data_IF_524981697569
#
_entry.id   IF_524981697569
#
_cell.length_a   1.000
_cell.length_b   1.000
_cell.length_c   1.000
_cell.angle_alpha   90.00
_cell.angle_beta   90.00
_cell.angle_gamma   90.00
#
_symmetry.space_group_name_H-M   'P 1'
#
loop_
_entity.id
_entity.type
_entity.pdbx_description
1 polymer ?
#
# COMPACT_ATOMS: atom_id res chain seq x y z
N UNK A 1 -2.16 15.93 -1.11
CA UNK A 1 -0.67 15.94 -1.78
C UNK A 1 -0.55 14.19 -2.76
N UNK A 2 -1.22 13.88 -3.22
CA UNK A 2 -0.91 13.99 -4.62
C UNK A 2 0.39 13.63 -5.21
N UNK A 3 0.51 12.17 -5.02
CA UNK A 3 1.32 11.04 -5.65
C UNK A 3 0.64 9.76 -5.22
N UNK A 4 -0.12 9.54 -6.24
CA UNK A 4 0.20 8.51 -6.77
C UNK A 4 -0.38 7.49 -8.28
N UNK A 5 -0.90 8.62 -8.98
CA UNK A 5 -1.19 8.27 -10.16
C UNK A 5 -0.55 8.47 -10.87
N UNK A 6 0.63 9.61 -10.68
CA UNK A 6 1.47 9.96 -11.75
C UNK A 6 2.74 9.60 -12.08
N UNK A 7 3.12 8.23 -10.97
CA UNK A 7 4.67 8.00 -11.42
C UNK A 7 4.38 6.85 -12.82
N UNK A 8 3.27 6.05 -12.16
CA UNK A 8 2.67 4.97 -13.46
C UNK A 8 2.67 5.73 -14.44
N UNK A 9 2.05 6.62 -14.78
CA UNK A 9 1.47 7.16 -16.45
C UNK A 9 2.84 8.29 -16.31
N UNK A 10 3.91 8.68 -15.77
CA UNK A 10 4.96 8.87 -16.53
C UNK A 10 6.22 8.48 -17.22
N UNK A 11 6.07 6.87 -16.00
CA UNK A 11 7.41 6.41 -16.10
C UNK A 11 7.23 5.69 -17.92
N UNK A 12 6.00 6.11 -18.84
CA UNK A 12 5.82 5.97 -19.94
C UNK A 12 6.85 6.72 -20.73
N UNK A 13 7.23 7.44 -20.71
CA UNK A 13 7.55 8.82 -21.42
C UNK A 13 9.23 8.08 -21.12
N UNK A 14 9.54 7.73 -20.18
CA UNK A 14 10.78 7.25 -19.89
C UNK A 14 11.57 6.18 -20.81
N UNK A 15 13.33 6.38 -21.33
CA UNK A 15 14.01 5.28 -21.85
C UNK A 15 13.81 3.67 -21.49
N UNK A 16 13.96 2.92 -22.14
CA UNK A 16 13.94 1.27 -21.17
C UNK A 16 14.92 1.25 -20.30
N UNK A 17 15.97 1.64 -20.32
CA UNK A 17 16.94 1.46 -19.39
C UNK A 17 16.40 2.24 -17.91
N UNK A 18 15.89 3.56 -18.05
CA UNK A 18 15.18 4.17 -16.71
C UNK A 18 14.17 3.22 -16.01
N UNK A 19 13.20 2.46 -17.13
CA UNK A 19 12.02 2.07 -16.43
C UNK A 19 12.73 0.89 -16.56
N UNK A 20 13.35 0.18 -16.47
CA UNK A 20 13.73 -1.31 -16.10
C UNK A 20 14.47 -1.00 -14.59
N UNK A 21 14.63 0.38 -14.27
CA UNK A 21 15.07 0.96 -12.59
C UNK A 21 14.02 1.03 -12.18
N UNK A 22 12.89 1.98 -12.45
CA UNK A 22 12.04 2.84 -12.22
C UNK A 22 10.58 2.15 -11.51
N UNK A 23 10.41 1.27 -12.78
CA UNK A 23 8.87 0.35 -12.54
C UNK A 23 9.04 -0.90 -11.47
N UNK A 24 10.06 -1.44 -11.34
CA UNK A 24 10.17 -1.88 -9.62
C UNK A 24 10.35 -1.69 -8.77
N UNK A 25 10.74 -0.29 -8.71
CA UNK A 25 10.51 0.38 -7.61
C UNK A 25 9.21 1.35 -7.25
N UNK A 26 8.30 1.42 -8.15
CA UNK A 26 7.21 1.72 -8.20
C UNK A 26 6.01 0.41 -7.48
N UNK A 27 6.16 -0.86 -7.92
CA UNK A 27 5.77 -1.64 -8.18
C UNK A 27 5.72 -2.39 -6.37
N UNK A 28 7.38 -1.89 -5.81
CA UNK A 28 7.51 -1.83 -4.49
C UNK A 28 6.69 -0.93 -3.72
N UNK A 29 6.74 0.42 -4.06
CA UNK A 29 6.09 1.54 -3.45
C UNK A 29 4.51 1.39 -3.34
N UNK A 30 3.91 0.95 -4.46
CA UNK A 30 2.37 0.77 -4.56
C UNK A 30 1.82 0.21 -3.52
N UNK A 31 2.86 -0.51 -2.38
CA UNK A 31 2.34 -1.12 -0.83
C UNK A 31 2.04 0.32 -0.03
N UNK A 32 2.21 1.31 -0.48
CA UNK A 32 2.03 2.62 0.59
C UNK A 32 0.28 2.75 1.02
N UNK A 33 -0.96 1.58 0.06
CA UNK A 33 -1.64 1.03 0.55
C UNK A 33 -2.01 -0.22 0.73
N UNK A 34 -0.94 -0.58 1.47
CA UNK A 34 -1.27 -1.98 2.43
C UNK A 34 -2.33 -1.27 3.44
N UNK A 35 -3.28 -2.42 3.52
CA UNK A 35 -4.10 -2.40 4.60
C UNK A 35 -3.43 -1.97 5.81
N UNK A 36 -2.12 -2.38 6.58
CA UNK A 36 -1.77 -1.60 7.88
C UNK A 36 -1.58 -0.08 8.10
N UNK A 37 -1.24 0.49 6.54
CA UNK A 37 -0.48 1.44 6.58
C UNK A 37 -2.27 2.56 6.65
N UNK A 38 -2.81 2.19 6.03
CA UNK A 38 -4.27 2.87 6.22
C UNK A 38 -5.01 2.72 7.76
N UNK A 39 -4.67 1.58 7.98
CA UNK A 39 -5.32 1.52 9.27
C UNK A 39 -4.26 2.17 10.45
N UNK A 40 -3.12 2.25 10.14
CA UNK A 40 -2.25 3.50 11.41
C UNK A 40 -2.62 4.89 11.20
N UNK A 41 -2.95 5.01 9.62
CA UNK A 41 -3.36 6.69 9.70
C UNK A 41 -4.72 6.84 10.11
N UNK A 42 -5.86 5.68 9.99
CA UNK A 42 -6.88 6.06 10.55
C UNK A 42 -6.82 6.29 12.08
N UNK A 43 -5.72 5.24 12.87
CA UNK A 43 -5.55 5.28 14.25
C UNK A 43 -5.28 6.95 15.12
N UNK A 44 -4.31 7.63 13.76
CA UNK A 44 -3.60 8.90 13.98
C UNK A 44 -5.03 10.23 13.41
N UNK A 45 -6.31 9.50 13.16
CA UNK A 45 -6.78 11.04 12.50
C UNK A 45 -7.22 11.48 13.82
N UNK A 46 -8.05 12.52 13.38
CA UNK A 46 -8.34 13.19 14.86
C UNK A 46 -9.85 13.35 15.32
N UNK A 47 -10.67 12.56 14.24
CA UNK A 47 -11.98 12.06 14.11
C UNK A 47 -11.92 10.86 15.21
N UNK A 48 -12.60 10.69 16.83
CA UNK A 48 -12.96 9.48 17.35
C UNK A 48 -13.66 8.58 16.96
N UNK A 49 -14.69 8.38 15.45
CA UNK A 49 -15.33 7.57 15.00
C UNK A 49 -14.44 6.51 13.80
N UNK A 50 -13.46 7.38 13.36
CA UNK A 50 -12.39 6.60 12.66
C UNK A 50 -11.32 5.81 13.29
N UNK A 51 -10.92 6.78 14.27
CA UNK A 51 -9.81 5.73 15.38
C UNK A 51 -10.50 4.57 16.09
N UNK A 52 -12.10 4.85 16.69
CA UNK A 52 -12.56 3.40 17.03
C UNK A 52 -12.55 2.53 16.25
N UNK A 53 -13.26 3.14 14.60
CA UNK A 53 -13.30 1.88 13.74
C UNK A 53 -11.87 1.40 13.42
N UNK A 54 -10.85 1.62 13.66
CA UNK A 54 -9.16 1.46 13.51
C UNK A 54 -8.92 0.30 14.10
N UNK A 55 -8.89 0.89 15.69
CA UNK A 55 -8.90 0.31 16.58
C UNK A 55 -9.86 -1.31 16.66
N UNK A 56 -10.69 -1.70 16.05
CA UNK A 56 -11.75 -2.63 16.18
C UNK A 56 -11.38 -3.54 14.94
N UNK A 57 -10.91 -3.12 13.93
CA UNK A 57 -10.03 -3.62 12.40
C UNK A 57 -9.04 -4.52 12.69
N UNK A 58 -8.11 -3.64 13.58
CA UNK A 58 -6.69 -4.45 14.47
C UNK A 58 -7.23 -4.94 15.14
N UNK A 59 -7.92 -5.16 16.05
CA UNK A 59 -8.42 -6.53 16.82
C UNK A 59 -9.06 -7.96 15.95
N UNK A 60 -9.64 -7.33 15.43
CA UNK A 60 -10.64 -8.19 14.68
C UNK A 60 -9.42 -9.11 13.75
N UNK A 61 -8.64 -8.41 13.17
CA UNK A 61 -7.58 -9.18 11.91
C UNK A 61 -6.42 -9.98 12.78
N UNK A 62 -6.00 -9.80 14.13
CA UNK A 62 -5.21 -10.30 14.94
C UNK A 62 -5.97 -11.62 15.81
N UNK A 63 -7.14 -11.66 16.03
CA UNK A 63 -8.00 -12.74 16.23
C UNK A 63 -8.51 -13.53 15.52
N UNK A 64 -8.38 -13.33 14.15
CA UNK A 64 -8.42 -14.34 12.56
C UNK A 64 -7.07 -15.16 13.15
N UNK A 65 -6.03 -14.66 13.20
CA UNK A 65 -4.36 -15.17 13.78
C UNK A 65 -4.42 -15.81 14.77
N UNK A 66 -4.56 -16.85 15.67
CA UNK A 66 -3.95 -16.49 16.84
C UNK A 66 -2.85 -16.95 17.18
N UNK A 67 -2.07 -17.77 16.12
CA UNK A 67 -0.90 -18.14 16.51
C UNK A 67 0.39 -17.46 16.06
N UNK A 68 -0.20 -16.01 15.74
CA UNK A 68 0.81 -15.02 14.93
C UNK A 68 2.40 -15.32 14.42
N UNK A 69 1.88 -16.50 13.88
CA UNK A 69 3.06 -16.86 13.14
C UNK A 69 2.90 -16.63 11.74
N UNK A 70 1.78 -16.02 11.28
CA UNK A 70 1.65 -15.62 10.00
C UNK A 70 2.09 -14.19 9.59
N UNK A 71 3.42 -13.60 9.47
CA UNK A 71 4.03 -12.28 9.47
C UNK A 71 3.57 -12.44 7.84
N UNK A 72 2.65 -11.54 7.78
CA UNK A 72 1.97 -11.10 6.27
C UNK A 72 3.16 -10.86 5.36
N UNK A 73 2.97 -11.67 4.56
CA UNK A 73 4.23 -11.89 3.57
C UNK A 73 4.04 -10.72 2.51
N UNK A 74 4.69 -9.84 2.49
CA UNK A 74 5.41 -8.90 1.10
C UNK A 74 5.27 -8.94 -0.06
N UNK A 75 3.81 -9.09 -0.78
CA UNK A 75 3.90 -9.89 -2.17
C UNK A 75 4.08 -8.62 -3.20
N UNK A 76 4.91 -8.68 -3.77
CA UNK A 76 5.17 -7.02 -4.84
C UNK A 76 4.21 -7.30 -5.34
N UNK A 77 2.55 -6.59 -5.73
CA UNK A 77 1.54 -6.79 -6.65
C UNK A 77 2.28 -6.00 -8.48
N UNK A 78 1.43 -7.15 -9.43
CA UNK A 78 1.86 -7.04 -10.60
C UNK A 78 0.77 -5.66 -10.79
N UNK A 79 1.70 -4.38 -10.82
CA UNK A 79 1.15 -3.57 -11.60
C UNK A 79 1.22 -3.13 -12.69
N UNK A 80 0.28 -3.21 -13.39
CA UNK A 80 0.06 -2.87 -14.81
C UNK A 80 0.35 -1.72 -15.24
N UNK A 81 1.57 -1.42 -15.83
CA UNK A 81 2.18 -0.19 -16.31
C UNK A 81 1.88 0.61 -18.08
N UNK A 82 0.89 0.25 -18.23
CA UNK A 82 0.41 -0.12 -19.18
C UNK A 82 -1.59 0.25 -19.38
N UNK A 83 -2.26 0.39 -18.27
CA UNK A 83 -3.48 0.64 -17.93
C UNK A 83 -3.66 2.24 -18.53
N UNK A 84 -4.42 2.68 -19.14
CA UNK A 84 -5.26 3.60 -19.59
C UNK A 84 -5.78 4.64 -18.61
#
# INVERSE_FOLDING_TARGET
MVLDTCGISSSRYLPKKYRDIIEPVISRNVCFAAPENILLAMLTDERCHIRNLAARRIIKAREIDPDGNCVHRFVIPAVNFRAT
#
